data_IF_911326165052
#
_entry.id   IF_911326165052
#
_cell.length_a   1.000
_cell.length_b   1.000
_cell.length_c   1.000
_cell.angle_alpha   90.00
_cell.angle_beta   90.00
_cell.angle_gamma   90.00
#
_symmetry.space_group_name_H-M   'P 1'
#
loop_
_entity.id
_entity.type
_entity.pdbx_description
1 polymer ?
#
# COMPACT_ATOMS: atom_id res chain seq x y z
N UNK A 1 -15.04 1.63 5.88
CA UNK A 1 -15.66 1.07 4.19
C UNK A 1 -14.96 1.90 3.17
N UNK A 2 -13.48 1.46 2.53
CA UNK A 2 -12.87 1.86 1.98
C UNK A 2 -13.13 1.17 0.11
N UNK A 3 -14.20 1.13 -0.13
CA UNK A 3 -14.36 0.74 -1.25
C UNK A 3 -14.34 2.30 -2.69
N UNK A 4 -13.35 1.76 -3.86
CA UNK A 4 -13.42 2.48 -4.64
C UNK A 4 -13.37 1.91 -5.61
N UNK A 5 -13.38 2.44 -7.13
CA UNK A 5 -13.92 1.28 -8.00
C UNK A 5 -12.21 1.47 -8.66
N UNK A 6 -12.34 -0.23 -9.38
CA UNK A 6 -10.89 -0.31 -9.78
C UNK A 6 -10.48 1.23 -10.79
N UNK A 7 -8.90 1.26 -10.60
CA UNK A 7 -8.48 2.15 -11.48
C UNK A 7 -6.89 2.92 -10.91
N UNK A 8 -6.55 4.19 -11.44
CA UNK A 8 -5.33 5.25 -10.88
C UNK A 8 -5.97 6.26 -10.18
N UNK A 9 -5.07 6.46 -9.14
CA UNK A 9 -5.76 7.26 -8.23
C UNK A 9 -4.63 8.21 -8.01
N UNK A 10 -5.02 9.42 -7.82
CA UNK A 10 -3.62 10.65 -7.22
C UNK A 10 -4.27 10.50 -5.66
N UNK A 11 -2.97 10.53 -5.28
CA UNK A 11 -3.06 10.14 -3.76
C UNK A 11 -2.32 10.74 -2.73
N UNK A 12 -2.45 10.71 -1.32
CA UNK A 12 -1.09 11.55 -0.41
C UNK A 12 -1.40 10.09 0.45
N UNK A 13 0.03 9.74 0.62
CA UNK A 13 0.78 8.37 1.31
C UNK A 13 0.77 9.12 3.07
N UNK A 14 0.04 8.15 3.94
CA UNK A 14 0.66 8.18 5.08
C UNK A 14 0.88 7.09 6.11
N UNK A 15 2.26 6.97 5.84
CA UNK A 15 3.09 5.53 7.39
C UNK A 15 3.06 6.09 8.52
N UNK A 16 2.29 4.94 8.86
CA UNK A 16 2.42 5.10 10.91
C UNK A 16 2.36 6.93 11.26
N UNK A 17 1.66 7.50 10.78
CA UNK A 17 1.20 8.75 11.18
C UNK A 17 1.57 9.77 10.29
N UNK A 18 2.87 9.22 9.72
CA UNK A 18 3.81 10.65 8.90
C UNK A 18 3.48 10.74 7.25
N UNK A 19 3.03 11.41 6.94
CA UNK A 19 2.72 11.87 5.55
C UNK A 19 4.24 12.46 4.87
N UNK A 20 3.92 11.35 3.74
CA UNK A 20 5.01 11.55 2.90
C UNK A 20 4.79 12.94 1.86
N UNK A 21 6.18 13.46 1.38
CA UNK A 21 5.75 14.55 0.89
C UNK A 21 5.28 15.03 -0.36
N UNK A 22 5.54 13.61 -1.07
CA UNK A 22 4.71 13.71 -2.00
C UNK A 22 3.62 13.35 -2.80
N UNK A 23 3.03 13.41 -3.37
CA UNK A 23 1.66 12.82 -3.85
C UNK A 23 2.29 12.00 -5.12
N UNK A 24 1.11 10.47 -5.21
CA UNK A 24 1.69 9.26 -5.78
C UNK A 24 0.02 9.28 -6.49
N UNK A 25 0.83 8.16 -7.83
CA UNK A 25 -0.47 7.84 -8.42
C UNK A 25 0.05 6.31 -7.92
N UNK A 26 -1.44 5.72 -7.54
CA UNK A 26 -1.44 4.39 -7.07
C UNK A 26 -2.44 3.37 -8.04
N UNK A 27 -2.51 2.14 -8.03
CA UNK A 27 -3.32 1.80 -8.86
C UNK A 27 -4.17 0.66 -7.83
N UNK A 28 -5.62 0.67 -8.13
CA UNK A 28 -6.68 -0.39 -7.36
C UNK A 28 -7.23 -1.21 -8.44
N UNK A 29 -6.66 -2.37 -8.10
CA UNK A 29 -6.88 -3.58 -9.41
C UNK A 29 -8.61 -4.44 -9.04
N UNK A 30 -8.54 -4.39 -8.32
CA UNK A 30 -10.02 -4.87 -7.72
C UNK A 30 -11.07 -4.46 -6.80
N UNK A 31 -12.04 -4.17 -6.94
CA UNK A 31 -13.44 -4.17 -6.24
C UNK A 31 -13.60 -5.26 -5.28
N UNK A 32 -12.91 -5.37 -4.12
CA UNK A 32 -13.68 -6.46 -3.30
C UNK A 32 -14.87 -6.03 -2.07
N UNK A 33 -16.04 -6.44 -1.98
CA UNK A 33 -17.10 -5.97 -1.30
C UNK A 33 -17.54 -6.58 -0.51
N UNK A 34 -16.15 -7.41 0.42
CA UNK A 34 -15.66 -7.73 1.85
C UNK A 34 -14.70 -7.34 2.34
N UNK A 35 -13.37 -7.02 1.73
CA UNK A 35 -12.20 -6.23 2.34
C UNK A 35 -12.00 -5.07 1.95
N UNK A 36 -12.49 -4.61 1.13
CA UNK A 36 -12.29 -3.43 0.11
C UNK A 36 -11.38 -3.45 -1.13
N UNK A 37 -11.35 -2.50 -1.65
CA UNK A 37 -10.28 -2.46 -3.43
C UNK A 37 -9.04 -3.21 -3.20
N UNK A 38 -8.45 -4.25 -3.75
CA UNK A 38 -7.24 -4.62 -3.86
C UNK A 38 -5.94 -3.33 -4.14
N UNK A 39 -5.42 -2.93 -3.47
CA UNK A 39 -4.24 -1.86 -3.70
C UNK A 39 -3.00 -2.60 -4.04
N UNK A 40 -2.59 -2.21 -5.08
CA UNK A 40 -1.45 -2.88 -5.94
C UNK A 40 -0.41 -2.09 -5.11
N UNK A 41 0.72 -2.43 -4.68
CA UNK A 41 1.56 -1.87 -4.56
C UNK A 41 3.02 -2.79 -4.89
N UNK A 42 3.99 -1.50 -5.86
CA UNK A 42 5.51 -2.63 -6.12
C UNK A 42 6.34 -2.23 -5.26
N UNK A 43 7.44 -3.32 -5.83
CA UNK A 43 8.93 -2.89 -4.91
C UNK A 43 9.19 -1.02 -4.80
N UNK A 44 8.83 -1.01 -6.12
CA UNK A 44 9.11 0.36 -5.98
C UNK A 44 8.48 1.22 -5.28
N UNK A 45 7.10 1.19 -4.86
CA UNK A 45 6.61 1.78 -3.59
C UNK A 45 6.89 1.71 -2.40
N UNK A 46 6.76 0.39 -2.21
CA UNK A 46 6.97 -0.18 -0.58
C UNK A 46 8.76 0.82 -0.41
N UNK A 47 9.82 0.57 -1.17
CA UNK A 47 10.89 1.17 -1.14
C UNK A 47 10.79 3.05 -1.23
N UNK A 48 9.89 3.61 -1.83
CA UNK A 48 9.66 5.17 -1.70
C UNK A 48 8.85 5.21 -0.23
N UNK A 49 8.11 4.00 0.36
CA UNK A 49 7.87 4.25 1.24
C UNK A 49 8.54 4.19 2.70
N UNK A 50 9.47 4.03 2.31
CA UNK A 50 10.75 3.66 3.55
C UNK A 50 10.97 2.49 4.20
N UNK A 51 10.32 1.68 3.33
CA UNK A 51 10.20 -0.20 4.16
C UNK A 51 11.36 -0.57 3.30
N UNK A 52 11.98 -1.48 4.60
CA UNK A 52 13.52 -2.05 4.27
C UNK A 52 13.32 -2.90 3.29
N UNK A 53 14.65 -3.20 2.84
CA UNK A 53 15.23 -4.23 1.37
C UNK A 53 14.65 -5.57 1.75
N UNK A 54 15.18 -6.10 3.12
CA UNK A 54 14.08 -7.57 3.39
C UNK A 54 12.92 -7.35 3.28
N UNK A 55 12.47 -7.16 4.19
CA UNK A 55 10.92 -7.23 3.92
C UNK A 55 10.40 -7.07 2.37
N UNK A 56 10.69 -6.19 1.80
CA UNK A 56 10.44 -6.37 0.18
C UNK A 56 10.46 -7.38 -0.41
N UNK A 57 11.98 -7.83 -0.17
CA UNK A 57 12.50 -9.47 -0.90
C UNK A 57 11.85 -10.30 -0.65
N UNK A 58 11.38 -10.46 0.86
CA UNK A 58 10.65 -11.45 1.60
C UNK A 58 9.10 -11.85 0.85
N UNK A 59 8.85 -10.84 -0.07
CA UNK A 59 7.17 -10.32 -0.63
C UNK A 59 7.33 -11.12 -2.21
N UNK A 60 6.38 -11.78 -2.22
CA UNK A 60 6.42 -12.58 -3.95
C UNK A 60 4.93 -11.32 -4.64
N UNK A 61 5.25 -11.81 -5.73
CA UNK A 61 4.19 -10.97 -6.71
C UNK A 61 2.96 -12.01 -7.32
N UNK A 62 2.01 -11.08 -7.46
CA UNK A 62 0.81 -11.64 -7.66
C UNK A 62 0.82 -12.06 -9.35
N UNK A 63 0.84 -13.48 -9.50
CA UNK A 63 1.17 -13.90 -10.67
C UNK A 63 0.50 -13.01 -11.93
N UNK A 64 1.38 -12.84 -12.91
CA UNK A 64 0.99 -11.88 -14.17
C UNK A 64 1.22 -10.62 -13.80
N UNK A 65 1.84 -9.99 -12.99
CA UNK A 65 1.58 -8.36 -12.17
C UNK A 65 3.52 -8.04 -12.06
N UNK A 66 3.01 -6.65 -11.32
CA UNK A 66 3.79 -6.38 -10.89
C UNK A 66 3.83 -5.78 -9.43
N UNK A 67 2.80 -5.90 -8.86
CA UNK A 67 1.78 -6.08 -7.62
C UNK A 67 2.23 -6.91 -5.94
N UNK A 68 3.41 -6.66 -5.59
CA UNK A 68 3.22 -7.56 -4.49
C UNK A 68 1.93 -7.76 -4.14
N UNK A 69 1.86 -9.39 -3.29
CA UNK A 69 1.22 -9.60 -2.41
C UNK A 69 1.15 -9.73 -1.03
N UNK A 70 0.68 -9.00 -0.15
CA UNK A 70 0.53 -8.79 0.51
C UNK A 70 -0.47 -9.68 1.99
N UNK A 71 -0.97 -10.48 1.22
CA UNK A 71 -2.26 -10.83 2.26
C UNK A 71 -1.31 -12.04 2.84
N UNK A 72 0.09 -12.28 3.15
CA UNK A 72 0.31 -12.79 4.27
C UNK A 72 0.97 -11.81 5.10
N UNK A 73 0.75 -10.57 4.88
CA UNK A 73 1.71 -9.97 5.64
C UNK A 73 0.34 -9.20 6.53
N UNK A 74 -0.72 -9.55 7.81
CA UNK A 74 -1.69 -9.41 8.26
C UNK A 74 -0.92 -7.89 9.21
N UNK A 75 0.08 -7.73 9.59
CA UNK A 75 0.10 -6.89 10.60
C UNK A 75 0.54 -5.45 9.79
N UNK A 76 0.91 -5.21 8.12
CA UNK A 76 0.45 -4.43 7.13
C UNK A 76 -0.43 -4.03 7.18
N UNK A 77 -1.27 -3.62 7.45
CA UNK A 77 -2.56 -2.79 6.98
C UNK A 77 -2.95 -1.45 6.09
N UNK A 78 -3.51 -1.49 5.10
CA UNK A 78 -3.98 -0.26 4.31
C UNK A 78 -5.07 0.23 4.20
N UNK A 79 -5.48 1.72 4.56
CA UNK A 79 -7.16 2.65 4.73
C UNK A 79 -7.06 3.05 3.57
N UNK A 80 -7.80 3.37 2.30
CA UNK A 80 -7.86 4.46 1.51
C UNK A 80 -8.87 5.58 2.63
N UNK A 81 -8.82 6.99 2.85
CA UNK A 81 -9.82 7.50 2.85
C UNK A 81 -10.04 8.40 1.45
N UNK A 82 -11.22 8.26 1.01
CA UNK A 82 -12.18 8.68 -0.11
C UNK A 82 -12.49 9.90 -0.07
N UNK A 83 -12.66 10.45 0.97
CA UNK A 83 -13.02 11.86 0.99
C UNK A 83 -11.79 12.51 0.57
N UNK A 84 -10.43 12.49 1.44
CA UNK A 84 -9.02 13.41 1.35
C UNK A 84 -8.44 12.78 0.58
N UNK A 85 -8.83 11.27 -0.56
CA UNK A 85 -7.59 10.45 -1.30
C UNK A 85 -6.26 10.43 -0.50
N UNK A 86 -6.17 9.99 1.11
CA UNK A 86 -4.93 10.00 2.22
C UNK A 86 -5.37 8.24 1.90
N UNK A 87 -4.04 7.28 1.78
CA UNK A 87 -3.99 6.06 1.82
C UNK A 87 -2.99 6.06 3.10
N UNK A 88 -3.70 5.74 4.14
CA UNK A 88 -2.78 5.65 5.45
C UNK A 88 -2.71 3.82 5.50
N UNK A 89 -1.47 3.60 5.67
CA UNK A 89 -0.66 2.06 5.86
C UNK A 89 0.08 2.24 7.35
N UNK A 90 -0.50 1.32 7.85
CA UNK A 90 0.22 0.85 9.47
C UNK A 90 1.18 -0.26 9.05
N UNK A 91 2.26 -0.06 9.42
CA UNK A 91 3.38 -1.34 8.89
C UNK A 91 4.36 -1.44 10.26
N UNK A 92 4.31 -2.47 10.55
CA UNK A 92 5.52 -2.84 11.83
C UNK A 92 6.99 -2.53 11.87
N UNK A 93 7.44 -1.48 12.67
CA UNK A 93 8.47 -1.23 12.69
C UNK A 93 10.06 -1.70 12.64
N UNK A 94 9.68 -2.99 12.88
CA UNK A 94 10.82 -3.97 12.07
C UNK A 94 10.56 -4.36 10.31
N UNK A 95 9.74 -3.65 9.57
CA UNK A 95 9.71 -3.71 8.17
C UNK A 95 10.41 -2.23 7.37
N UNK A 96 10.69 -1.32 8.70
CA UNK A 96 10.73 -0.04 8.01
C UNK A 96 12.57 -0.11 8.11
N UNK A 97 13.16 1.17 7.21
CA UNK A 97 14.44 1.18 7.48
C UNK A 97 15.52 2.26 8.41
N UNK A 98 14.16 3.11 9.05
CA UNK A 98 14.55 4.04 9.76
C UNK A 98 13.89 3.43 11.20
N UNK A 99 14.83 2.79 12.66
CA UNK A 99 14.12 2.61 13.38
C UNK A 99 14.21 3.75 14.37
#
# INVERSE_FOLDING_TARGET
>A
KGYITPGKYLVRVQINKNMLPQTLILEWVKADNESGSLLCLTKENLTSFGLNTEFIESLQTIAGSECLNLSQRQELTTRLDKATMILSLSVPQAWLKYQ
#
